data_IF_264842555849
#
_entry.id   IF_264842555849
#
_cell.length_a   1.000
_cell.length_b   1.000
_cell.length_c   1.000
_cell.angle_alpha   90.00
_cell.angle_beta   90.00
_cell.angle_gamma   90.00
#
_symmetry.space_group_name_H-M   'P 1'
#
loop_
_entity.id
_entity.type
_entity.pdbx_description
1 polymer ?
#
# COMPACT_ATOMS: atom_id res chain seq x y z
N UNK A 1 -15.92 14.50 -3.48
CA UNK A 1 -15.11 13.96 -2.69
C UNK A 1 -15.54 12.57 -1.88
N UNK A 2 -15.33 11.55 -2.34
CA UNK A 2 -16.23 10.57 -1.09
C UNK A 2 -15.94 10.82 0.23
N UNK A 3 -16.87 10.50 0.92
CA UNK A 3 -16.60 10.82 2.63
C UNK A 3 -16.33 9.31 2.80
N UNK A 4 -14.73 9.48 3.77
CA UNK A 4 -14.67 7.77 4.30
C UNK A 4 -15.65 7.17 4.83
N UNK A 5 -16.93 7.77 5.22
CA UNK A 5 -17.88 7.02 5.54
C UNK A 5 -18.82 5.92 4.90
N UNK A 6 -18.55 6.14 3.22
CA UNK A 6 -19.39 5.66 2.28
C UNK A 6 -18.68 4.23 2.70
N UNK A 7 -17.51 3.74 2.69
CA UNK A 7 -16.95 2.65 2.82
C UNK A 7 -17.05 1.58 3.95
N UNK A 8 -17.31 0.65 3.49
CA UNK A 8 -17.85 -0.39 4.96
C UNK A 8 -16.11 -0.12 5.84
N UNK A 9 -16.95 -1.03 7.21
CA UNK A 9 -15.63 -1.36 8.52
C UNK A 9 -15.05 -1.43 7.70
N UNK A 10 -14.67 -2.64 7.13
CA UNK A 10 -13.02 -3.18 6.85
C UNK A 10 -12.14 -2.09 5.95
N UNK A 11 -13.10 -1.86 4.90
CA UNK A 11 -12.08 -0.99 4.04
C UNK A 11 -11.44 0.24 4.56
N UNK A 12 -12.67 0.98 5.36
CA UNK A 12 -12.10 2.22 6.51
C UNK A 12 -10.82 2.01 7.17
N UNK A 13 -10.98 0.56 7.88
CA UNK A 13 -9.83 0.19 9.02
C UNK A 13 -8.66 0.20 8.23
N UNK A 14 -8.67 -0.22 6.78
CA UNK A 14 -7.35 -0.29 5.91
C UNK A 14 -6.86 0.72 5.58
N UNK A 15 -7.89 1.55 5.49
CA UNK A 15 -7.67 3.24 4.64
C UNK A 15 -7.17 4.09 5.98
N UNK A 16 -7.56 3.69 7.13
CA UNK A 16 -6.89 4.70 8.53
C UNK A 16 -5.65 4.28 8.90
N UNK A 17 -5.52 2.79 8.69
CA UNK A 17 -4.31 2.55 9.12
C UNK A 17 -3.04 3.22 8.23
N UNK A 18 -2.31 4.04 9.17
CA UNK A 18 -1.35 5.13 8.60
C UNK A 18 -0.04 3.77 8.59
N UNK A 19 -0.28 2.84 9.38
CA UNK A 19 0.79 1.61 9.45
C UNK A 19 1.69 1.74 8.22
N UNK A 20 0.96 1.60 7.15
CA UNK A 20 1.48 1.21 5.83
C UNK A 20 2.40 1.85 5.17
N UNK A 21 1.64 3.53 5.40
CA UNK A 21 3.17 4.72 4.75
C UNK A 21 4.02 5.27 6.06
N UNK A 22 3.76 4.67 7.50
CA UNK A 22 4.69 4.80 8.38
C UNK A 22 5.69 3.89 8.42
N UNK A 23 5.30 2.57 7.93
CA UNK A 23 6.73 1.87 7.59
C UNK A 23 7.21 2.29 6.56
N UNK A 24 7.05 2.44 5.53
CA UNK A 24 7.69 3.16 4.06
C UNK A 24 8.57 4.28 4.77
N UNK A 25 8.40 5.06 5.72
CA UNK A 25 8.65 6.28 6.13
C UNK A 25 10.10 6.18 7.16
N UNK A 26 9.49 5.20 7.71
CA UNK A 26 10.45 4.84 8.84
C UNK A 26 11.83 3.43 8.45
N UNK A 27 10.95 3.14 7.13
CA UNK A 27 12.64 2.83 6.09
C UNK A 27 13.42 3.19 5.37
N UNK A 28 12.62 4.52 5.17
CA UNK A 28 13.68 5.76 4.49
C UNK A 28 14.48 5.81 5.23
N UNK A 29 14.31 6.82 6.27
CA UNK A 29 14.54 7.57 7.16
C UNK A 29 15.54 6.40 7.87
N UNK A 30 15.63 5.04 7.92
CA UNK A 30 16.63 4.48 8.43
C UNK A 30 17.83 4.16 7.64
N UNK A 31 17.37 4.54 6.02
CA UNK A 31 18.42 4.17 4.81
C UNK A 31 19.28 5.25 4.57
N UNK A 32 18.35 6.58 4.81
CA UNK A 32 19.23 7.93 5.09
C UNK A 32 19.45 8.48 6.35
N UNK A 33 20.30 8.10 7.48
CA UNK A 33 20.22 8.22 8.42
C UNK A 33 21.90 8.26 8.45
N UNK A 34 22.66 7.80 7.55
CA UNK A 34 24.26 8.17 7.16
C UNK A 34 24.80 9.49 6.78
N UNK A 35 24.07 10.48 6.45
CA UNK A 35 24.38 11.61 6.10
C UNK A 35 24.19 12.27 4.82
N UNK A 36 24.98 13.27 3.97
CA UNK A 36 24.85 13.99 3.49
C UNK A 36 25.48 13.23 1.84
N UNK A 37 24.38 13.39 0.47
CA UNK A 37 24.84 12.47 -0.56
C UNK A 37 25.38 13.25 -1.47
N UNK A 38 26.45 12.99 -2.21
CA UNK A 38 27.03 13.66 -3.40
C UNK A 38 26.20 14.76 -4.16
N UNK A 39 25.09 13.89 -4.50
CA UNK A 39 23.86 14.84 -5.24
C UNK A 39 22.61 14.20 -5.07
N UNK A 40 21.69 14.84 -5.95
CA UNK A 40 20.07 14.06 -5.74
C UNK A 40 20.50 12.82 -5.91
N UNK A 41 20.82 12.07 -7.32
CA UNK A 41 21.38 11.45 -7.95
C UNK A 41 21.08 9.79 -7.55
N UNK A 42 22.14 9.97 -6.34
CA UNK A 42 22.61 9.25 -5.56
C UNK A 42 22.01 9.25 -4.50
N UNK A 43 20.74 9.79 -3.86
CA UNK A 43 19.97 9.59 -2.78
C UNK A 43 18.66 8.64 -3.78
N UNK A 44 18.42 9.12 -4.72
CA UNK A 44 17.50 8.87 -5.71
C UNK A 44 17.90 7.40 -5.86
N UNK A 45 18.85 6.81 -6.10
CA UNK A 45 19.76 5.14 -6.34
C UNK A 45 19.26 4.21 -5.11
N UNK A 46 19.49 5.23 -3.88
CA UNK A 46 19.62 4.64 -2.46
C UNK A 46 18.03 4.20 -2.19
N UNK A 47 17.50 4.95 -2.18
CA UNK A 47 16.20 4.99 -2.23
C UNK A 47 15.19 3.81 -3.26
N UNK A 48 15.72 3.87 -4.40
CA UNK A 48 15.57 3.48 -5.02
C UNK A 48 15.60 1.94 -4.94
N UNK A 49 16.23 1.01 -4.41
CA UNK A 49 16.85 0.16 -4.01
C UNK A 49 16.28 -0.26 -2.82
N UNK A 50 16.19 0.66 -1.76
CA UNK A 50 15.22 0.49 -0.64
C UNK A 50 13.81 -0.10 -1.18
N UNK A 51 13.28 0.64 -2.16
CA UNK A 51 12.28 -0.16 -2.47
C UNK A 51 12.00 -1.66 -2.95
N UNK A 52 12.64 -1.70 -3.99
CA UNK A 52 13.10 -3.00 -4.32
C UNK A 52 13.35 -4.02 -3.30
N UNK A 53 14.05 -3.68 -2.33
CA UNK A 53 14.02 -4.53 -0.97
C UNK A 53 12.58 -4.34 -0.52
N UNK A 54 11.85 -3.47 -0.06
CA UNK A 54 10.59 -3.87 0.29
C UNK A 54 9.25 -4.55 -0.55
N UNK A 55 9.58 -4.41 -1.48
CA UNK A 55 8.78 -4.75 -2.45
C UNK A 55 8.89 -6.57 -2.39
N UNK A 56 9.77 -7.10 -2.64
CA UNK A 56 10.27 -8.17 -2.28
C UNK A 56 9.60 -8.90 -0.69
N UNK A 57 10.01 -8.33 0.13
CA UNK A 57 9.50 -8.19 1.64
C UNK A 57 7.71 -8.31 1.25
N UNK A 58 7.29 -6.84 0.47
CA UNK A 58 6.01 -7.42 0.00
C UNK A 58 5.54 -8.73 -0.22
N UNK A 59 6.04 -8.92 -1.29
CA UNK A 59 5.39 -10.17 -1.92
C UNK A 59 5.53 -11.27 -0.64
N UNK A 60 5.78 -11.59 -0.17
CA UNK A 60 5.48 -12.65 1.02
C UNK A 60 4.69 -12.44 1.87
N UNK A 61 4.18 -11.16 2.11
CA UNK A 61 3.53 -10.33 3.00
C UNK A 61 2.12 -11.36 3.04
N UNK A 62 1.55 -10.70 4.19
CA UNK A 62 -0.33 -11.34 4.32
C UNK A 62 -0.76 -10.29 4.97
N UNK A 63 -1.75 -10.03 4.12
CA UNK A 63 -2.79 -9.03 4.64
C UNK A 63 -3.66 -9.57 5.50
N UNK A 64 -4.23 -9.50 6.84
CA UNK A 64 -5.06 -9.27 7.46
C UNK A 64 -6.49 -9.39 6.97
N UNK A 65 -7.35 -9.89 7.16
CA UNK A 65 -9.46 -9.60 6.53
C UNK A 65 -9.27 -9.17 5.11
N UNK A 66 -8.21 -9.33 4.29
CA UNK A 66 -8.70 -9.12 3.17
C UNK A 66 -9.83 -9.57 2.30
N UNK A 67 -10.47 -11.04 2.56
CA UNK A 67 -11.62 -11.02 1.88
C UNK A 67 -12.58 -10.42 2.35
N UNK A 68 -12.76 -10.32 3.90
CA UNK A 68 -13.37 -9.01 4.16
C UNK A 68 -13.85 -8.17 3.55
N UNK A 69 -12.46 -7.10 3.35
CA UNK A 69 -12.34 -5.91 2.69
C UNK A 69 -13.18 -6.05 0.92
N UNK A 70 -12.19 -7.06 0.65
CA UNK A 70 -12.95 -7.46 -0.76
C UNK A 70 -14.43 -7.84 -1.08
N UNK A 71 -15.08 -8.49 0.09
CA UNK A 71 -16.47 -8.48 -0.44
C UNK A 71 -17.49 -7.00 0.18
N UNK A 72 -16.63 -6.19 0.62
CA UNK A 72 -17.25 -4.86 1.16
C UNK A 72 -17.19 -4.04 0.01
N UNK A 73 -15.92 -4.14 -1.05
CA UNK A 73 -15.68 -3.60 -2.03
C UNK A 73 -16.60 -3.82 -3.31
N UNK A 74 -16.76 -5.23 -3.34
CA UNK A 74 -17.39 -5.69 -4.53
C UNK A 74 -19.31 -5.70 -4.52
N UNK A 75 -19.06 -5.28 -3.15
CA UNK A 75 -21.06 -5.09 -2.48
C UNK A 75 -21.06 -3.58 -2.86
N UNK A 76 -20.33 -2.45 -3.44
CA UNK A 76 -20.35 -1.47 -3.51
C UNK A 76 -20.28 -1.29 -4.85
N UNK A 77 -21.45 -0.38 -5.55
CA UNK A 77 -21.89 -0.26 -6.99
C UNK A 77 -20.82 0.64 -7.63
N UNK A 78 -19.99 1.25 -6.90
CA UNK A 78 -18.94 2.23 -7.73
C UNK A 78 -17.90 1.47 -8.15
N UNK A 79 -17.80 0.21 -7.36
CA UNK A 79 -16.51 -0.39 -7.75
C UNK A 79 -16.70 -1.99 -7.88
N UNK A 80 -17.74 -2.37 -8.29
CA UNK A 80 -17.99 -3.37 -8.65
C UNK A 80 -17.67 -4.10 -9.78
N UNK A 81 -18.43 -3.33 -11.09
CA UNK A 81 -18.35 -3.22 -12.46
C UNK A 81 -16.38 -3.93 -12.43
N UNK A 82 -15.86 -2.68 -11.77
CA UNK A 82 -14.41 -2.36 -12.07
C UNK A 82 -13.66 -3.80 -11.39
N UNK A 83 -14.28 -4.38 -10.33
CA UNK A 83 -13.41 -5.14 -9.48
C UNK A 83 -14.12 -6.88 -10.20
N UNK A 84 -14.96 -6.74 -10.78
CA UNK A 84 -15.32 -7.59 -11.76
C UNK A 84 -14.73 -8.04 -13.43
N UNK A 85 -14.34 -6.79 -13.65
CA UNK A 85 -13.55 -7.04 -14.85
C UNK A 85 -11.85 -7.53 -14.65
N UNK A 86 -11.71 -7.12 -13.64
CA UNK A 86 -10.12 -7.58 -13.02
C UNK A 86 -9.85 -9.00 -12.42
N UNK A 87 -11.15 -9.41 -11.86
CA UNK A 87 -11.19 -10.72 -11.38
C UNK A 87 -10.83 -11.88 -12.10
N UNK A 88 -10.23 -11.45 -13.20
CA UNK A 88 -9.52 -12.94 -14.02
C UNK A 88 -8.24 -12.60 -14.28
N UNK A 89 -7.51 -11.20 -13.59
CA UNK A 89 -6.39 -11.76 -13.01
C UNK A 89 -5.98 -11.75 -12.01
N UNK A 90 -6.77 -11.92 -11.14
CA UNK A 90 -6.47 -11.71 -9.12
C UNK A 90 -6.89 -13.33 -8.93
N UNK A 91 -6.89 -14.06 -9.48
CA UNK A 91 -7.13 -15.77 -9.46
C UNK A 91 -5.75 -16.25 -9.95
#
# INVERSE_FOLDING_TARGET
MEQLYDYGSAVRKMMYTTNAVESIHSSFRKVTKKGAFPNETALLKLLYLRVTELEKKWKAGFIPNWPMVLNQLMANEQFSERINTYSLYIS
#
